data_IF_586193688978
#
_entry.id   IF_586193688978
#
_cell.length_a   1.000
_cell.length_b   1.000
_cell.length_c   1.000
_cell.angle_alpha   90.00
_cell.angle_beta   90.00
_cell.angle_gamma   90.00
#
_symmetry.space_group_name_H-M   'P 1'
#
loop_
_entity.id
_entity.type
_entity.pdbx_description
1 polymer ?
#
# COMPACT_ATOMS: atom_id res chain seq x y z
N UNK A 1 8.23 -3.03 12.78
CA UNK A 1 7.05 -2.94 13.01
C UNK A 1 6.09 -2.68 14.45
N UNK A 2 4.90 -2.21 14.58
CA UNK A 2 4.82 -1.83 16.10
C UNK A 2 4.66 -2.66 16.63
N UNK A 3 4.15 -4.00 16.58
CA UNK A 3 4.14 -5.56 17.28
C UNK A 3 4.68 -6.60 16.50
N UNK A 4 4.49 -7.75 17.29
CA UNK A 4 4.95 -8.92 16.71
C UNK A 4 3.88 -9.77 15.92
N UNK A 5 2.57 -9.41 15.74
CA UNK A 5 1.88 -10.05 15.34
C UNK A 5 1.31 -9.29 13.67
N UNK A 6 1.32 -8.08 13.94
CA UNK A 6 1.52 -7.48 12.57
C UNK A 6 2.81 -8.09 11.67
N UNK A 7 3.88 -8.20 12.57
CA UNK A 7 5.37 -8.91 12.31
C UNK A 7 4.98 -9.81 11.06
N UNK A 8 4.25 -10.95 12.01
CA UNK A 8 3.77 -12.59 11.69
C UNK A 8 2.90 -11.91 10.37
N UNK A 9 1.94 -11.30 10.19
CA UNK A 9 1.09 -11.18 9.42
C UNK A 9 1.97 -10.37 8.10
N UNK A 10 2.77 -9.83 8.05
CA UNK A 10 3.68 -9.20 6.86
C UNK A 10 4.06 -10.44 6.81
N UNK A 11 4.82 -11.11 6.83
CA UNK A 11 5.74 -12.17 6.67
C UNK A 11 4.82 -13.10 6.11
N UNK A 12 3.38 -13.49 6.31
CA UNK A 12 2.65 -14.46 6.15
C UNK A 12 2.08 -14.35 4.84
N UNK A 13 1.72 -13.24 4.78
CA UNK A 13 0.85 -12.17 3.41
C UNK A 13 2.12 -11.86 2.27
N UNK A 14 3.20 -11.07 2.67
CA UNK A 14 4.43 -11.20 1.61
C UNK A 14 5.80 -11.89 0.81
N UNK A 15 5.45 -13.26 2.10
CA UNK A 15 7.04 -13.96 1.55
C UNK A 15 6.27 -14.49 0.12
N UNK A 16 7.22 -14.48 -1.00
CA UNK A 16 6.89 -15.34 -2.13
C UNK A 16 6.42 -13.96 -3.01
N UNK A 17 5.73 -13.40 -2.76
CA UNK A 17 5.08 -12.25 -3.36
C UNK A 17 6.10 -11.19 -4.71
N UNK A 18 5.37 -11.35 -5.50
CA UNK A 18 6.40 -10.49 -6.86
C UNK A 18 6.57 -9.11 -6.80
N UNK A 19 7.37 -8.77 -7.25
CA UNK A 19 7.96 -7.53 -7.10
C UNK A 19 8.55 -6.99 -8.16
N UNK A 20 8.42 -6.23 -8.93
CA UNK A 20 9.40 -6.27 -9.83
C UNK A 20 10.52 -7.39 -10.90
N UNK A 21 9.69 -8.52 -11.10
CA UNK A 21 9.81 -10.04 -11.49
C UNK A 21 10.73 -10.68 -10.42
N UNK A 22 10.53 -9.87 -9.31
CA UNK A 22 11.29 -10.88 -8.14
C UNK A 22 10.45 -11.52 -7.90
N UNK A 23 10.68 -12.76 -6.93
CA UNK A 23 9.88 -13.07 -5.55
C UNK A 23 11.21 -12.46 -4.03
N UNK A 24 9.84 -11.63 -3.27
CA UNK A 24 10.47 -11.41 -2.09
C UNK A 24 10.38 -12.79 -1.00
N UNK A 25 11.62 -12.92 -0.65
CA UNK A 25 11.84 -13.24 0.69
C UNK A 25 11.49 -12.99 2.22
N UNK A 26 10.50 -12.99 2.52
CA UNK A 26 10.46 -12.47 3.77
C UNK A 26 10.44 -13.31 5.40
N UNK A 27 11.11 -13.19 6.17
CA UNK A 27 11.34 -13.61 7.56
C UNK A 27 11.71 -13.04 8.93
N UNK A 28 11.78 -13.21 10.01
CA UNK A 28 11.77 -12.79 10.93
C UNK A 28 13.51 -12.52 11.14
N UNK A 29 13.45 -11.00 11.75
CA UNK A 29 15.24 -11.08 11.83
C UNK A 29 15.74 -11.54 12.86
N UNK A 30 17.41 -11.66 12.99
CA UNK A 30 17.72 -11.97 14.49
C UNK A 30 18.37 -10.92 14.92
N UNK A 31 17.68 -9.20 15.12
CA UNK A 31 18.00 -8.66 15.22
C UNK A 31 16.53 -7.94 15.55
N UNK A 32 17.07 -7.32 17.18
CA UNK A 32 15.37 -6.74 17.72
C UNK A 32 15.31 -5.38 17.31
N UNK A 33 16.38 -4.94 16.89
CA UNK A 33 15.95 -2.86 16.74
C UNK A 33 16.97 -2.79 15.56
N UNK A 34 16.63 -2.17 14.28
CA UNK A 34 17.45 -1.54 13.27
C UNK A 34 17.86 -0.19 14.15
N UNK A 35 19.06 -0.20 14.24
CA UNK A 35 20.07 0.92 14.80
C UNK A 35 20.06 2.38 13.43
N UNK A 36 20.06 3.54 13.95
CA UNK A 36 20.03 4.44 13.22
C UNK A 36 21.20 4.73 13.05
N UNK A 37 21.63 5.74 12.11
CA UNK A 37 22.87 6.37 11.86
C UNK A 37 22.94 7.14 12.75
N UNK A 38 24.55 7.69 13.21
CA UNK A 38 24.37 8.94 14.04
C UNK A 38 24.74 10.33 13.66
N UNK A 39 23.81 10.78 13.84
CA UNK A 39 23.67 12.66 13.69
C UNK A 39 25.33 13.06 13.00
N UNK A 40 25.65 13.85 11.58
CA UNK A 40 26.51 13.69 10.73
C UNK A 40 27.04 13.15 10.20
N UNK A 41 26.88 11.69 10.34
CA UNK A 41 27.22 10.50 9.27
C UNK A 41 26.35 10.63 8.10
N UNK A 42 26.75 10.07 7.10
CA UNK A 42 26.26 10.04 5.72
C UNK A 42 25.19 8.88 5.51
N UNK A 43 24.34 8.76 5.86
CA UNK A 43 23.30 7.60 5.52
C UNK A 43 23.12 7.61 4.16
N UNK A 44 23.34 6.62 3.11
CA UNK A 44 23.45 6.83 1.65
C UNK A 44 21.98 6.57 1.10
N UNK A 45 20.99 7.16 2.22
CA UNK A 45 19.32 6.95 2.15
C UNK A 45 19.37 5.77 2.30
N UNK A 46 19.75 4.98 2.96
CA UNK A 46 19.22 3.26 3.25
C UNK A 46 18.73 2.98 4.20
N UNK A 47 18.90 3.94 5.50
CA UNK A 47 17.94 3.87 6.45
C UNK A 47 17.29 5.05 6.69
N UNK A 48 15.62 4.36 7.45
CA UNK A 48 14.91 5.72 7.30
C UNK A 48 14.30 5.70 8.93
N UNK A 49 13.80 6.27 9.38
CA UNK A 49 13.13 6.10 10.97
C UNK A 49 11.88 6.81 10.68
N UNK A 50 10.63 5.89 10.32
CA UNK A 50 9.29 6.36 9.66
C UNK A 50 8.29 6.27 11.54
N UNK A 51 8.61 6.41 12.77
CA UNK A 51 7.86 5.83 14.31
C UNK A 51 6.92 6.74 14.09
N UNK A 52 7.16 8.37 13.40
CA UNK A 52 6.57 9.63 13.64
C UNK A 52 5.46 9.75 12.10
N UNK A 53 5.63 8.85 11.04
CA UNK A 53 4.81 8.93 10.48
C UNK A 53 3.40 9.64 10.59
N UNK A 54 2.86 10.58 9.95
CA UNK A 54 1.21 10.97 9.66
C UNK A 54 0.68 9.83 8.97
N UNK A 55 1.25 9.19 8.57
CA UNK A 55 0.57 7.77 7.57
C UNK A 55 0.65 6.56 7.88
N UNK A 56 0.71 6.30 8.94
CA UNK A 56 0.14 4.96 9.65
C UNK A 56 -1.00 4.90 9.75
N UNK A 57 -1.28 3.39 9.29
CA UNK A 57 -2.56 2.97 9.39
C UNK A 57 -3.39 2.57 10.77
N UNK A 58 -2.09 1.83 11.62
CA UNK A 58 -2.51 1.01 12.74
C UNK A 58 -2.10 1.60 14.12
N UNK A 59 -1.86 3.25 14.36
CA UNK A 59 -1.47 3.89 15.28
C UNK A 59 -2.33 3.51 16.24
N UNK A 60 -4.06 3.88 16.18
CA UNK A 60 -4.73 3.48 17.06
C UNK A 60 -5.19 2.39 17.00
N UNK A 61 -5.17 2.30 18.30
CA UNK A 61 -5.77 0.81 18.76
C UNK A 61 -6.89 0.92 18.83
N UNK A 62 -7.84 -0.25 18.48
CA UNK A 62 -9.50 -0.19 18.48
C UNK A 62 -9.94 -0.04 16.82
N UNK A 63 -9.19 0.53 15.87
CA UNK A 63 -9.19 0.56 14.66
C UNK A 63 -10.00 -0.58 13.66
N UNK A 64 -10.77 -0.81 12.98
CA UNK A 64 -11.60 -2.36 12.28
C UNK A 64 -10.70 -2.26 10.94
N UNK A 65 -9.47 -1.88 11.09
CA UNK A 65 -8.41 -1.90 9.96
C UNK A 65 -7.75 -3.35 9.17
N UNK A 66 -8.70 -4.06 8.80
CA UNK A 66 -7.73 -5.69 8.16
C UNK A 66 -7.01 -5.43 7.57
N UNK A 67 -5.80 -6.25 7.50
CA UNK A 67 -4.86 -6.54 6.27
C UNK A 67 -5.49 -7.62 5.71
N UNK A 68 -5.52 -7.21 4.29
CA UNK A 68 -5.65 -8.30 3.07
C UNK A 68 -4.43 -8.52 2.72
N UNK A 69 -4.35 -9.86 2.42
CA UNK A 69 -3.31 -10.84 1.23
C UNK A 69 -3.32 -9.94 -0.09
N UNK A 70 -2.07 -9.96 -0.93
CA UNK A 70 -2.21 -9.40 -2.38
C UNK A 70 -3.14 -9.86 -2.76
N UNK A 71 -3.69 -8.82 -3.60
CA UNK A 71 -4.60 -9.48 -4.18
C UNK A 71 -5.00 -8.49 -5.79
N UNK A 72 -5.59 -8.62 -6.89
CA UNK A 72 -5.36 -8.14 -8.51
C UNK A 72 -6.25 -6.88 -7.71
N UNK A 73 -6.87 -6.99 -7.31
CA UNK A 73 -7.92 -6.11 -6.52
C UNK A 73 -8.03 -4.80 -5.53
N UNK A 74 -7.73 -3.64 -5.92
CA UNK A 74 -7.41 -2.60 -4.82
C UNK A 74 -8.45 -1.82 -4.55
N UNK A 75 -8.45 -1.58 -3.52
CA UNK A 75 -9.57 -0.54 -3.02
C UNK A 75 -9.14 0.66 -2.29
N UNK A 76 -9.70 2.05 -3.54
CA UNK A 76 -8.99 3.52 -3.39
C UNK A 76 -10.16 3.96 -2.29
N UNK A 77 -9.22 5.19 -1.58
CA UNK A 77 -10.40 5.95 -1.01
C UNK A 77 -9.61 7.51 -1.48
N UNK A 78 -10.59 8.37 -0.91
CA UNK A 78 -10.13 9.78 -1.25
C UNK A 78 -9.79 9.71 -3.09
N UNK A 79 -10.86 9.19 -3.50
CA UNK A 79 -11.38 9.63 -4.87
C UNK A 79 -11.93 10.36 -5.79
N UNK A 80 -12.88 11.00 -4.55
CA UNK A 80 -14.26 12.07 -4.82
C UNK A 80 -14.25 13.42 -5.87
N UNK A 81 -12.24 13.64 -5.95
CA UNK A 81 -11.86 14.77 -6.62
C UNK A 81 -11.42 14.38 -7.73
N UNK A 82 -11.32 13.23 -8.21
CA UNK A 82 -11.04 12.86 -9.40
C UNK A 82 -12.18 11.78 -10.20
N UNK A 83 -12.14 11.88 -11.55
CA UNK A 83 -12.56 11.25 -12.33
C UNK A 83 -12.11 9.80 -12.72
N UNK A 84 -12.88 9.12 -13.33
CA UNK A 84 -12.51 7.62 -13.90
C UNK A 84 -10.98 7.75 -14.54
N UNK A 85 -11.08 8.12 -15.63
CA UNK A 85 -9.94 8.48 -16.62
C UNK A 85 -8.84 8.75 -15.87
N UNK A 86 -8.98 9.44 -14.94
CA UNK A 86 -7.83 10.26 -14.48
C UNK A 86 -7.23 9.07 -13.20
N UNK A 87 -7.95 8.44 -12.90
CA UNK A 87 -7.42 7.34 -11.61
C UNK A 87 -7.07 6.11 -12.55
N UNK A 88 -7.46 5.55 -14.21
CA UNK A 88 -7.26 4.49 -15.01
C UNK A 88 -5.87 4.77 -15.54
N UNK A 89 -5.71 6.62 -15.91
CA UNK A 89 -4.24 6.87 -16.30
C UNK A 89 -2.96 6.74 -15.77
N UNK A 90 -3.29 6.89 -14.18
CA UNK A 90 -2.64 6.54 -13.02
C UNK A 90 -2.29 5.28 -12.70
N UNK A 91 -3.21 4.41 -12.66
CA UNK A 91 -2.76 2.80 -12.39
C UNK A 91 -2.23 2.40 -13.83
N UNK A 92 -2.63 2.38 -15.19
CA UNK A 92 -2.14 2.32 -15.99
C UNK A 92 -0.73 2.51 -16.45
N UNK A 93 0.30 3.26 -15.49
CA UNK A 93 1.60 3.62 -15.44
C UNK A 93 2.31 2.40 -14.56
N UNK A 94 1.32 1.54 -14.02
CA UNK A 94 1.90 0.27 -13.16
C UNK A 94 1.60 -1.19 -13.85
N UNK A 95 0.69 -1.24 -14.67
CA UNK A 95 0.14 -2.49 -15.53
C UNK A 95 -1.21 -2.06 -16.02
N UNK A 96 -2.10 -3.28 -16.60
CA UNK A 96 -3.12 -2.90 -17.20
C UNK A 96 -4.02 -2.85 -16.51
N UNK A 97 -5.11 -2.12 -16.42
CA UNK A 97 -6.59 -2.32 -15.91
C UNK A 97 -7.57 -3.11 -16.62
N UNK A 98 -8.15 -3.71 -15.60
CA UNK A 98 -9.36 -4.75 -16.23
C UNK A 98 -10.49 -4.26 -16.11
N UNK A 99 -10.69 -3.82 -14.78
CA UNK A 99 -11.69 -3.01 -13.94
C UNK A 99 -11.90 -1.94 -12.91
N UNK A 100 -12.94 -1.36 -13.11
CA UNK A 100 -12.90 0.46 -12.42
C UNK A 100 -14.77 0.46 -11.99
N UNK A 101 -14.59 0.03 -10.94
CA UNK A 101 -16.08 0.59 -10.32
C UNK A 101 -15.75 2.02 -9.11
N UNK A 102 -16.51 2.84 -8.92
CA UNK A 102 -17.26 3.95 -8.08
C UNK A 102 -18.47 3.04 -7.40
N UNK A 103 -18.23 3.06 -5.77
CA UNK A 103 -19.15 2.69 -5.23
C UNK A 103 -20.40 3.69 -4.93
N UNK A 104 -21.75 3.08 -5.88
CA UNK A 104 -22.67 3.58 -5.97
C UNK A 104 -23.27 4.35 -5.14
N UNK A 105 -23.36 4.55 -3.91
CA UNK A 105 -23.70 5.23 -2.57
C UNK A 105 -22.16 5.98 -1.95
N UNK A 106 -21.32 6.03 -2.44
CA UNK A 106 -19.97 6.65 -1.67
C UNK A 106 -18.84 6.83 -2.79
N UNK A 107 -18.76 7.90 -3.49
CA UNK A 107 -17.67 8.57 -4.49
C UNK A 107 -16.56 8.63 -3.72
N UNK A 108 -15.83 8.69 -2.64
CA UNK A 108 -15.19 9.21 -1.90
C UNK A 108 -14.24 7.57 -2.15
N UNK A 109 -14.70 6.25 -2.73
CA UNK A 109 -14.69 5.27 -3.08
C UNK A 109 -14.76 4.30 -4.48
N UNK A 110 -13.50 3.64 -4.62
CA UNK A 110 -13.82 2.81 -5.24
C UNK A 110 -13.00 1.63 -5.58
N UNK A 111 -13.16 0.76 -6.70
CA UNK A 111 -12.50 -0.46 -6.74
C UNK A 111 -11.47 -0.55 -8.68
N UNK A 112 -10.63 -0.87 -8.33
CA UNK A 112 -9.90 -1.26 -9.78
C UNK A 112 -9.02 -2.43 -9.19
N UNK A 113 -8.74 -3.12 -10.74
CA UNK A 113 -8.77 -4.13 -10.71
C UNK A 113 -7.71 -4.21 -11.81
N UNK A 114 -6.12 -4.09 -11.45
CA UNK A 114 -4.95 -4.79 -12.06
C UNK A 114 -4.76 -6.04 -12.86
N UNK A 115 -4.42 -6.28 -13.68
CA UNK A 115 -4.41 -7.86 -14.82
C UNK A 115 -3.68 -8.54 -13.79
N UNK A 116 -2.63 -8.28 -13.05
CA UNK A 116 -2.20 -9.41 -12.17
C UNK A 116 -2.00 -8.55 -10.78
N UNK A 117 -1.29 -9.17 -9.75
CA UNK A 117 -1.07 -9.35 -8.20
C UNK A 117 0.20 -8.72 -8.25
N UNK A 118 1.09 -8.70 -8.79
CA UNK A 118 2.43 -7.90 -8.85
C UNK A 118 1.83 -6.87 -9.63
N UNK A 119 1.43 -6.44 -10.35
CA UNK A 119 0.42 -5.10 -11.08
C UNK A 119 0.29 -4.29 -10.14
N UNK A 120 -0.87 -4.45 -8.87
CA UNK A 120 -1.76 -4.62 -7.92
C UNK A 120 -0.71 -4.14 -7.06
N UNK A 121 0.24 -5.11 -6.92
CA UNK A 121 0.95 -4.41 -5.52
C UNK A 121 2.04 -3.36 -6.09
N UNK A 122 2.39 -3.31 -7.70
CA UNK A 122 3.37 -2.14 -7.87
C UNK A 122 2.09 -0.35 -7.61
N UNK A 123 1.08 -1.00 -8.43
CA UNK A 123 0.12 0.62 -8.02
C UNK A 123 0.56 0.56 -6.57
N UNK A 124 0.23 0.17 -5.82
CA UNK A 124 -0.24 0.13 -4.33
C UNK A 124 1.33 0.81 -4.10
N UNK A 125 2.14 0.39 -4.05
CA UNK A 125 3.76 0.90 -4.07
C UNK A 125 3.83 2.02 -4.63
N UNK A 126 3.52 2.49 -5.18
CA UNK A 126 3.67 3.99 -6.22
C UNK A 126 2.37 4.66 -5.82
N UNK A 127 1.41 4.42 -5.62
CA UNK A 127 0.35 5.24 -5.24
C UNK A 127 -0.55 5.80 -3.99
N UNK A 128 0.20 4.62 -2.89
CA UNK A 128 -0.47 4.54 -1.70
C UNK A 128 0.25 6.25 -1.10
N UNK A 129 -0.30 7.04 -0.55
CA UNK A 129 0.03 8.33 -0.48
C UNK A 129 0.07 9.11 -0.91
N UNK A 130 -0.20 9.30 -2.60
CA UNK A 130 -0.39 9.87 -3.55
C UNK A 130 -0.79 11.06 -3.40
N UNK A 131 -0.39 12.49 -3.75
CA UNK A 131 -1.16 13.64 -3.13
C UNK A 131 -2.07 14.25 -4.44
N UNK A 132 -3.70 13.97 -4.13
CA UNK A 132 -4.41 14.59 -5.18
C UNK A 132 -4.93 15.97 -4.86
N UNK A 133 -4.40 16.60 -4.01
CA UNK A 133 -5.59 17.99 -3.55
C UNK A 133 -4.58 18.45 -2.61
N UNK A 134 -5.06 19.44 -1.85
CA UNK A 134 -4.72 20.13 -0.60
C UNK A 134 -4.66 19.25 0.19
N UNK A 135 -3.61 18.64 0.61
CA UNK A 135 -3.67 17.75 2.09
C UNK A 135 -4.79 16.53 2.38
N UNK A 136 -4.78 16.23 0.67
CA UNK A 136 -5.46 15.15 0.28
C UNK A 136 -4.68 14.16 0.04
N UNK A 137 -4.52 13.00 0.33
CA UNK A 137 -3.62 11.83 -0.06
C UNK A 137 -4.74 10.64 -0.21
N UNK A 138 -4.71 10.08 -1.74
CA UNK A 138 -4.76 8.99 -2.23
C UNK A 138 -5.22 8.06 -0.79
N UNK A 139 -5.53 6.77 -0.74
CA UNK A 139 -4.99 5.25 0.34
C UNK A 139 -5.68 4.50 -0.86
N UNK A 140 -4.34 3.63 -1.17
CA UNK A 140 -4.67 2.72 -1.59
C UNK A 140 -4.70 1.05 -0.87
N UNK A 141 -5.25 0.16 -1.10
CA UNK A 141 -5.27 -1.09 -0.07
C UNK A 141 -5.84 -2.39 -0.82
N UNK A 142 -5.15 -3.50 -0.78
CA UNK A 142 -6.02 -4.57 -1.25
C UNK A 142 -7.14 -5.19 -0.81
N UNK A 143 -8.03 -5.53 -1.96
CA UNK A 143 -9.71 -5.84 -1.27
C UNK A 143 -9.84 -7.33 -2.16
N UNK A 144 -10.50 -7.97 -0.91
CA UNK A 144 -11.56 -9.48 -1.37
C UNK A 144 -12.56 -8.97 -1.88
N UNK A 145 -13.01 -8.00 -2.21
CA UNK A 145 -14.39 -7.65 -3.35
C UNK A 145 -13.97 -8.05 -4.53
N UNK A 146 -14.54 -8.25 -5.47
CA UNK A 146 -14.49 -8.42 -6.90
C UNK A 146 -15.21 -7.28 -7.45
N UNK A 147 -15.16 -6.58 -8.40
CA UNK A 147 -15.54 -5.72 -9.61
C UNK A 147 -16.69 -6.27 -10.38
#
# INVERSE_FOLDING_TARGET
MADSSQAMQAITYLDKVRVWGKQLRVGSSKHQMIQLPKEGQSDSGLTKDFMNSPHHRFRRSGSKKYIIPPTAVLHLYYVASLEEDDIRRMFSQYGTVKGFKFFPNDRKMALIEMSTVEEATLSLMGLHNYQVGDNLHLRVSFSRSTI
#
